data_IF_436909885435
#
_entry.id   IF_436909885435
#
_cell.length_a   1.000
_cell.length_b   1.000
_cell.length_c   1.000
_cell.angle_alpha   90.00
_cell.angle_beta   90.00
_cell.angle_gamma   90.00
#
_symmetry.space_group_name_H-M   'P 1'
#
loop_
_entity.id
_entity.type
_entity.pdbx_description
1 polymer ?
#
# COMPACT_ATOMS: atom_id res chain seq x y z
N UNK A 1 11.40 -11.61 -20.49
CA UNK A 1 12.54 -12.28 -19.20
C UNK A 1 12.24 -12.39 -18.59
N UNK A 2 11.39 -13.96 -17.97
CA UNK A 2 10.66 -14.13 -16.94
C UNK A 2 11.85 -15.34 -16.03
N UNK A 3 12.08 -14.74 -14.53
CA UNK A 3 12.68 -16.14 -13.87
C UNK A 3 11.50 -15.72 -12.83
N UNK A 4 11.06 -16.64 -12.43
CA UNK A 4 10.76 -17.03 -10.80
C UNK A 4 11.73 -17.55 -10.04
N UNK A 5 12.14 -17.10 -9.39
CA UNK A 5 13.14 -18.27 -8.67
C UNK A 5 12.46 -18.42 -7.18
N UNK A 6 12.33 -19.76 -6.69
CA UNK A 6 11.39 -20.41 -5.51
C UNK A 6 12.74 -20.29 -4.29
N UNK A 7 13.18 -19.70 -3.66
CA UNK A 7 13.28 -20.15 -2.20
C UNK A 7 13.02 -19.72 -0.89
N UNK A 8 12.04 -20.51 -0.45
CA UNK A 8 11.40 -19.39 0.35
C UNK A 8 11.82 -19.51 1.62
N UNK A 9 12.10 -18.82 2.25
CA UNK A 9 12.11 -18.30 3.89
C UNK A 9 11.46 -17.67 4.04
N UNK A 10 10.16 -17.81 4.25
CA UNK A 10 9.02 -17.29 4.42
C UNK A 10 8.66 -16.56 6.04
N UNK A 11 9.91 -17.36 6.38
CA UNK A 11 9.90 -16.08 8.28
C UNK A 11 11.18 -15.01 8.57
N UNK A 12 11.27 -14.20 7.43
CA UNK A 12 11.82 -13.29 7.19
C UNK A 12 11.98 -12.03 6.53
N UNK A 13 10.80 -11.50 5.57
CA UNK A 13 10.14 -11.23 4.95
C UNK A 13 9.44 -10.14 5.54
N UNK A 14 9.52 -9.95 6.84
CA UNK A 14 8.72 -8.63 7.72
C UNK A 14 9.95 -7.96 7.97
N UNK A 15 11.00 -7.43 7.53
CA UNK A 15 12.32 -6.26 7.26
C UNK A 15 12.51 -5.91 6.31
N UNK A 16 11.65 -5.94 4.74
CA UNK A 16 11.56 -5.80 3.88
C UNK A 16 10.62 -4.38 3.31
N UNK A 17 10.37 -3.81 4.24
CA UNK A 17 9.38 -2.20 4.39
C UNK A 17 10.76 -1.19 3.69
N UNK A 18 10.88 -0.83 2.38
CA UNK A 18 11.53 -0.04 1.95
C UNK A 18 13.07 -0.29 2.09
N UNK A 19 13.20 -0.92 0.86
CA UNK A 19 14.93 -1.18 0.58
C UNK A 19 14.79 0.26 -0.24
N UNK A 20 15.76 1.14 0.24
CA UNK A 20 15.79 2.50 -0.39
C UNK A 20 16.85 2.11 -1.54
N UNK A 21 17.23 2.09 -2.65
CA UNK A 21 17.74 2.15 -3.66
C UNK A 21 18.73 3.60 -4.17
N UNK A 22 20.27 3.96 -3.75
CA UNK A 22 20.13 4.89 -4.86
C UNK A 22 19.72 4.53 -6.43
N UNK A 23 19.12 5.46 -6.94
CA UNK A 23 19.18 5.85 -8.44
C UNK A 23 20.20 5.43 -9.40
N UNK A 24 20.42 4.36 -10.28
CA UNK A 24 21.77 4.31 -10.71
C UNK A 24 21.41 5.07 -11.62
N UNK A 25 22.92 5.93 -11.89
CA UNK A 25 22.59 7.20 -12.91
C UNK A 25 23.48 5.86 -14.07
N UNK A 26 22.79 5.42 -14.71
CA UNK A 26 23.56 4.69 -16.21
C UNK A 26 24.16 5.43 -16.85
N UNK A 27 25.59 5.60 -17.13
CA UNK A 27 26.52 5.90 -18.13
C UNK A 27 26.05 5.67 -19.53
N UNK A 28 25.60 6.55 -20.40
CA UNK A 28 25.75 6.71 -21.53
C UNK A 28 24.95 7.94 -22.74
N UNK A 29 25.70 9.26 -23.05
CA UNK A 29 25.86 9.13 -24.10
C UNK A 29 26.64 10.88 -24.59
N UNK A 30 27.72 11.18 -25.04
CA UNK A 30 28.43 12.29 -25.47
C UNK A 30 27.36 13.34 -26.23
N UNK A 31 27.74 14.17 -26.01
CA UNK A 31 28.07 15.66 -27.00
C UNK A 31 28.16 17.27 -26.40
N UNK A 32 29.07 17.89 -26.31
CA UNK A 32 29.19 19.21 -26.65
C UNK A 32 28.67 20.42 -25.46
N UNK A 33 28.95 21.32 -25.03
CA UNK A 33 29.28 22.90 -25.13
C UNK A 33 28.33 23.92 -24.13
N UNK A 34 28.73 24.34 -23.24
CA UNK A 34 28.63 25.83 -22.70
C UNK A 34 28.29 25.57 -21.31
N UNK A 35 28.59 26.92 -20.42
CA UNK A 35 28.63 26.77 -18.94
C UNK A 35 27.86 28.03 -18.49
N UNK A 36 26.33 27.39 -17.50
CA UNK A 36 26.16 27.98 -16.75
C UNK A 36 26.09 27.82 -15.45
N UNK A 37 26.44 28.59 -14.66
CA UNK A 37 26.47 28.79 -13.26
C UNK A 37 24.65 28.24 -12.65
N UNK A 38 24.69 26.83 -12.28
CA UNK A 38 23.48 26.80 -11.09
C UNK A 38 24.02 25.80 -10.20
N UNK A 39 24.23 25.83 -8.82
CA UNK A 39 24.52 25.22 -8.08
C UNK A 39 23.68 23.35 -7.86
N UNK A 40 24.07 22.58 -8.81
CA UNK A 40 23.50 21.41 -8.43
C UNK A 40 23.89 20.83 -7.58
N UNK A 41 22.93 20.97 -6.37
CA UNK A 41 23.28 19.94 -5.35
C UNK A 41 22.37 18.75 -5.95
N UNK A 42 23.63 17.87 -5.79
CA UNK A 42 23.24 16.63 -6.50
C UNK A 42 22.08 15.82 -5.61
N UNK A 43 20.90 16.01 -6.26
CA UNK A 43 19.70 15.20 -5.46
C UNK A 43 19.74 13.74 -5.77
N UNK A 44 20.36 13.37 -4.44
CA UNK A 44 20.30 12.01 -4.62
C UNK A 44 18.59 11.28 -4.60
N UNK A 45 18.44 10.87 -5.60
CA UNK A 45 17.12 10.09 -6.21
C UNK A 45 17.37 8.95 -5.36
N UNK A 46 16.16 8.40 -4.57
CA UNK A 46 15.56 7.00 -3.91
C UNK A 46 14.41 6.31 -4.78
N UNK A 47 14.55 5.09 -5.01
CA UNK A 47 13.41 4.63 -5.69
C UNK A 47 12.80 3.41 -4.51
N UNK A 48 11.94 3.52 -4.67
CA UNK A 48 11.03 2.69 -2.99
C UNK A 48 10.21 2.00 -3.57
N UNK A 49 10.52 0.54 -3.09
CA UNK A 49 9.00 -0.31 -3.89
C UNK A 49 7.76 -0.80 -2.70
N UNK A 50 6.88 -0.78 -3.70
CA UNK A 50 5.88 -1.40 -2.27
C UNK A 50 5.34 -2.47 -2.70
N UNK A 51 4.00 -3.42 -1.83
CA UNK A 51 3.29 -4.03 -2.49
C UNK A 51 1.98 -2.62 -2.85
N UNK A 52 1.10 -3.20 -4.02
CA UNK A 52 0.24 -2.28 -4.08
C UNK A 52 -1.06 -2.00 -3.00
N UNK A 53 -1.42 -3.05 -2.23
CA UNK A 53 -2.34 -3.11 -1.05
C UNK A 53 -1.70 -1.91 0.35
N UNK A 54 -0.55 -2.00 0.25
CA UNK A 54 0.19 -1.59 1.79
C UNK A 54 0.52 0.16 1.10
N UNK A 55 0.60 0.48 -0.20
CA UNK A 55 0.62 2.06 -0.45
C UNK A 55 -1.08 2.24 -0.29
N UNK A 56 -1.65 1.74 -1.20
CA UNK A 56 -2.96 2.50 -1.46
C UNK A 56 -3.44 2.67 -0.03
N UNK A 57 -3.57 1.77 1.03
CA UNK A 57 -3.87 1.58 2.24
C UNK A 57 -2.64 2.55 3.47
N UNK A 58 -2.23 2.74 3.06
CA UNK A 58 -0.84 3.95 3.51
C UNK A 58 -1.78 5.35 4.05
N UNK A 59 -1.19 5.15 5.94
CA UNK A 59 -1.28 6.80 6.00
C UNK A 59 -0.57 8.27 5.73
N UNK A 60 -1.40 8.76 4.95
CA UNK A 60 -0.68 9.63 4.35
C UNK A 60 -0.18 9.86 3.02
N UNK A 61 -0.59 8.89 2.30
CA UNK A 61 -0.65 8.64 0.69
C UNK A 61 -1.85 9.00 0.11
N UNK A 62 -1.89 9.68 -0.72
CA UNK A 62 -3.66 9.62 -1.54
C UNK A 62 -3.27 9.90 -2.98
N UNK A 63 -3.97 9.09 -4.16
CA UNK A 63 -3.91 9.24 -5.68
C UNK A 63 -4.97 10.96 -5.59
N UNK A 64 -4.52 11.40 -6.40
CA UNK A 64 -4.75 12.83 -6.77
C UNK A 64 -4.83 12.42 -8.91
N UNK A 65 -5.80 12.21 -9.41
CA UNK A 65 -5.92 11.74 -10.60
C UNK A 65 -5.08 10.49 -10.88
N UNK A 66 -3.71 10.62 -11.58
CA UNK A 66 -2.97 9.43 -11.63
C UNK A 66 -1.41 9.31 -11.07
N UNK A 67 -1.64 10.74 -9.83
CA UNK A 67 -0.41 11.08 -9.19
C UNK A 67 -0.49 10.48 -7.98
N UNK A 68 0.56 9.89 -7.34
CA UNK A 68 0.38 9.12 -5.80
C UNK A 68 1.51 10.80 -4.87
N UNK A 69 0.94 11.01 -4.71
CA UNK A 69 1.10 12.17 -3.13
C UNK A 69 1.24 11.94 -1.84
N UNK A 70 2.29 12.74 -0.90
CA UNK A 70 2.63 12.31 0.36
C UNK A 70 3.19 11.20 0.67
N UNK A 71 4.21 10.26 -0.44
CA UNK A 71 4.74 9.39 -0.07
C UNK A 71 6.19 9.37 0.75
N UNK A 72 6.80 10.21 0.63
CA UNK A 72 7.05 11.20 1.40
C UNK A 72 7.07 10.59 3.39
N UNK A 73 6.06 11.22 3.49
CA UNK A 73 5.01 11.02 4.68
C UNK A 73 4.99 9.28 5.39
N UNK A 74 4.45 8.85 4.39
CA UNK A 74 3.94 7.14 3.99
C UNK A 74 4.60 6.78 4.52
N UNK A 75 5.93 6.53 3.58
CA UNK A 75 7.58 6.01 4.06
C UNK A 75 8.08 6.02 5.36
N UNK A 76 7.94 7.82 6.01
CA UNK A 76 8.28 7.99 7.77
C UNK A 76 7.53 7.25 8.06
N UNK A 77 6.37 7.82 8.03
CA UNK A 77 4.99 6.49 8.94
C UNK A 77 5.05 5.27 9.46
N UNK A 78 5.23 4.82 8.38
CA UNK A 78 5.58 3.38 7.99
C UNK A 78 6.53 2.85 8.77
N UNK A 79 8.03 3.23 7.95
CA UNK A 79 9.22 2.61 8.68
C UNK A 79 9.09 3.24 10.48
N UNK A 80 8.66 4.41 11.15
CA UNK A 80 8.61 4.76 12.38
C UNK A 80 7.01 4.06 13.22
N UNK A 81 6.56 2.80 12.41
CA UNK A 81 5.50 1.82 13.02
C UNK A 81 5.53 0.45 13.40
N UNK A 82 4.59 0.60 14.95
CA UNK A 82 4.75 -0.94 14.94
C UNK A 82 3.74 -1.38 14.63
N UNK A 83 3.11 -2.88 14.47
CA UNK A 83 2.56 -3.35 13.81
C UNK A 83 1.66 -4.22 15.34
N UNK A 84 0.70 -3.67 15.62
CA UNK A 84 -0.27 -3.97 16.62
C UNK A 84 -0.60 -5.86 16.53
N UNK A 85 -0.68 -6.60 15.97
CA UNK A 85 -0.61 -7.90 15.73
C UNK A 85 0.78 -8.58 15.57
N UNK A 86 1.68 -8.87 14.67
CA UNK A 86 2.86 -8.53 15.03
C UNK A 86 4.09 -8.52 15.64
N UNK A 87 4.12 -7.21 15.92
CA UNK A 87 5.00 -6.06 16.54
C UNK A 87 6.31 -5.91 15.99
N UNK A 88 6.24 -6.31 14.70
CA UNK A 88 7.42 -5.83 13.61
C UNK A 88 7.36 -4.17 12.92
N UNK A 89 8.16 -3.68 12.88
CA UNK A 89 8.21 -2.11 12.09
C UNK A 89 7.81 -2.04 10.86
N UNK A 90 7.15 -1.09 10.16
CA UNK A 90 6.73 -1.25 9.01
C UNK A 90 5.20 -1.31 8.36
N UNK A 91 4.67 -0.93 9.10
CA UNK A 91 3.12 -0.90 9.78
C UNK A 91 2.16 0.67 8.72
N UNK A 92 2.13 0.43 7.40
CA UNK A 92 1.85 1.65 6.59
C UNK A 92 0.53 2.11 7.00
N UNK A 93 -0.47 0.89 7.70
CA UNK A 93 -1.87 1.19 7.83
C UNK A 93 -2.51 1.71 8.86
N UNK A 94 -2.78 2.89 9.39
CA UNK A 94 -3.04 3.56 10.54
C UNK A 94 -4.52 3.93 10.37
N UNK A 95 -5.29 3.60 11.98
CA UNK A 95 -6.78 4.10 11.98
C UNK A 95 -6.76 5.42 11.94
N UNK A 96 -7.93 5.66 11.21
CA UNK A 96 -8.54 6.90 11.21
C UNK A 96 -9.15 8.31 12.39
N UNK A 97 -8.95 7.00 13.59
CA UNK A 97 -10.28 7.88 14.77
C UNK A 97 -8.69 8.60 15.39
N UNK A 98 -9.16 9.77 15.72
CA UNK A 98 -8.91 11.04 16.01
C UNK A 98 -7.86 10.43 17.74
N UNK A 99 -7.27 10.70 17.56
CA UNK A 99 -5.69 9.06 19.10
C UNK A 99 -6.12 8.49 18.88
N UNK A 100 -6.45 7.49 17.95
CA UNK A 100 -5.66 6.07 17.89
C UNK A 100 -4.36 6.36 17.41
N UNK A 101 -3.30 5.78 17.48
CA UNK A 101 -2.03 5.49 17.30
C UNK A 101 -1.74 3.67 16.65
N UNK A 102 -2.76 3.30 16.61
CA UNK A 102 -2.89 1.74 15.91
C UNK A 102 -2.45 2.00 14.85
N UNK A 103 -1.94 0.96 14.22
CA UNK A 103 -0.89 0.76 13.31
C UNK A 103 -0.62 -0.89 12.73
N UNK A 104 -0.93 -1.02 11.67
CA UNK A 104 -1.10 -2.33 11.14
C UNK A 104 -0.67 -2.91 9.55
N UNK A 105 0.37 -3.99 9.46
CA UNK A 105 0.18 -4.16 8.22
C UNK A 105 -0.91 -4.54 7.29
N UNK A 106 -0.96 -4.69 5.65
CA UNK A 106 -2.13 -5.06 5.45
C UNK A 106 -3.16 -6.05 5.71
N UNK A 107 -1.94 -7.24 5.57
CA UNK A 107 -1.83 -8.84 6.15
C UNK A 107 -2.29 -9.12 7.15
N UNK A 108 -1.84 -8.33 7.82
CA UNK A 108 -2.07 -8.35 9.66
C UNK A 108 -3.53 -7.89 10.01
N UNK A 109 -4.22 -6.86 9.42
CA UNK A 109 -5.44 -6.06 9.33
C UNK A 109 -6.35 -7.10 8.75
N UNK A 110 -6.03 -7.84 7.68
CA UNK A 110 -7.05 -9.17 7.46
C UNK A 110 -6.93 -9.88 8.45
N UNK A 111 -6.59 -10.34 8.91
CA UNK A 111 -6.24 -11.38 10.27
C UNK A 111 -6.68 -11.16 11.01
N UNK A 112 -6.81 -10.01 11.85
CA UNK A 112 -7.68 -9.30 12.83
C UNK A 112 -8.84 -8.51 13.02
N UNK A 113 -9.12 -9.02 11.34
CA UNK A 113 -10.28 -7.68 11.37
C UNK A 113 -10.75 -6.29 11.37
N UNK A 114 -9.94 -5.95 11.32
CA UNK A 114 -10.02 -4.58 10.78
C UNK A 114 -10.87 -4.13 9.65
N UNK A 115 -11.55 -3.01 9.90
CA UNK A 115 -12.20 -2.52 8.94
C UNK A 115 -11.89 -1.46 7.79
N UNK A 116 -11.51 -1.93 6.28
CA UNK A 116 -11.11 -1.32 5.90
C UNK A 116 -12.03 -1.13 4.37
N UNK A 117 -12.31 0.10 4.42
CA UNK A 117 -14.06 0.84 3.75
C UNK A 117 -12.96 0.82 1.80
N UNK A 118 -13.11 0.18 0.47
CA UNK A 118 -12.53 0.22 -0.50
C UNK A 118 -13.11 1.07 -1.26
N UNK A 119 -14.21 1.47 -0.73
CA UNK A 119 -14.66 2.86 -1.42
C UNK A 119 -14.47 4.29 -1.16
N UNK A 120 -14.20 4.85 0.32
CA UNK A 120 -13.18 5.43 0.80
C UNK A 120 -11.59 5.81 0.94
N UNK A 121 -11.56 4.38 1.18
CA UNK A 121 -10.01 3.66 1.41
C UNK A 121 -9.22 4.72 3.11
N UNK A 122 -10.20 4.29 3.58
CA UNK A 122 -10.81 4.52 5.33
C UNK A 122 -10.35 3.55 6.01
N UNK A 123 -9.30 3.19 6.71
CA UNK A 123 -8.63 2.52 7.97
C UNK A 123 -9.39 1.94 9.24
N UNK A 124 -10.41 1.80 9.71
CA UNK A 124 -9.92 1.04 11.12
C UNK A 124 -9.77 0.11 12.21
N UNK A 125 -9.14 0.41 13.22
CA UNK A 125 -8.88 -1.03 14.09
C UNK A 125 -10.27 -1.64 14.86
N UNK A 126 -10.01 -2.70 15.06
CA UNK A 126 -11.15 -3.64 15.74
C UNK A 126 -11.84 -3.11 16.50
N UNK A 127 -11.41 -1.98 17.62
CA UNK A 127 -11.98 -1.04 18.47
C UNK A 127 -12.62 0.32 18.01
N UNK A 128 -12.51 0.80 16.65
CA UNK A 128 -13.37 1.49 16.48
C UNK A 128 -14.08 1.27 15.58
N UNK A 129 -13.88 0.23 14.81
CA UNK A 129 -15.33 -0.72 14.03
C UNK A 129 -16.44 0.07 13.62
N UNK A 130 -16.85 0.15 15.44
CA UNK A 130 -18.68 0.36 15.84
C UNK A 130 -19.16 1.71 14.90
N UNK A 131 -18.34 2.71 14.39
CA UNK A 131 -18.71 4.39 13.93
C UNK A 131 -18.78 4.04 12.90
N UNK A 132 -18.46 2.99 11.69
CA UNK A 132 -18.45 2.95 10.50
C UNK A 132 -19.18 1.65 9.95
N UNK A 133 -19.29 1.05 10.72
CA UNK A 133 -20.14 -0.06 10.42
C UNK A 133 -21.77 0.21 10.51
N UNK A 134 -22.43 1.50 10.73
CA UNK A 134 -23.49 2.03 10.46
C UNK A 134 -23.99 1.94 9.64
N UNK A 135 -23.82 1.36 8.50
CA UNK A 135 -24.72 1.88 7.25
C UNK A 135 -23.90 0.83 5.77
N UNK A 136 -22.41 0.46 5.54
CA UNK A 136 -22.18 0.19 4.67
C UNK A 136 -21.21 -1.34 4.13
N UNK A 137 -21.49 -2.27 5.06
CA UNK A 137 -21.06 -3.66 4.48
C UNK A 137 -21.88 -4.61 4.27
N UNK A 138 -22.33 -4.34 3.21
CA UNK A 138 -23.14 -5.53 2.30
C UNK A 138 -22.24 -6.50 1.37
N UNK A 139 -22.40 -7.54 2.05
CA UNK A 139 -21.56 -8.47 0.76
C UNK A 139 -22.02 -8.34 -0.43
N UNK A 140 -21.12 -8.71 -1.02
CA UNK A 140 -20.95 -9.12 -2.41
C UNK A 140 -22.13 -9.80 -2.82
N UNK A 141 -23.12 -9.55 -3.09
CA UNK A 141 -23.95 -11.06 -3.64
C UNK A 141 -23.40 -11.49 -4.65
N UNK A 142 -23.45 -12.74 -4.66
CA UNK A 142 -22.71 -13.63 -5.88
C UNK A 142 -23.77 -13.59 -6.90
N UNK A 143 -24.05 -12.90 -7.56
CA UNK A 143 -24.99 -13.21 -9.06
C UNK A 143 -25.22 -14.36 -9.88
N UNK A 144 -26.38 -15.07 -8.91
CA UNK A 144 -26.57 -16.08 -9.63
C UNK A 144 -27.15 -15.61 -10.86
N UNK A 145 -26.33 -16.22 -11.88
CA UNK A 145 -26.85 -16.17 -13.47
C UNK A 145 -27.94 -17.41 -13.51
N UNK A 146 -29.09 -16.92 -13.63
CA UNK A 146 -30.18 -17.95 -13.60
C UNK A 146 -30.68 -17.27 -14.91
N UNK A 147 -30.57 -17.80 -15.76
CA UNK A 147 -30.95 -17.66 -17.42
C UNK A 147 -30.50 -19.09 -18.11
N UNK A 148 -31.61 -19.87 -18.39
CA UNK A 148 -33.07 -19.66 -18.43
C UNK A 148 -33.65 -21.04 -18.75
N UNK A 149 -35.14 -21.64 -18.53
CA UNK A 149 -36.39 -22.12 -18.96
C UNK A 149 -36.35 -22.10 -20.57
N UNK A 150 -35.86 -23.29 -21.38
CA UNK A 150 -36.24 -23.27 -22.77
C UNK A 150 -37.27 -24.08 -22.60
N UNK A 151 -38.28 -23.87 -22.89
CA UNK A 151 -39.84 -24.91 -23.02
C UNK A 151 -39.69 -26.04 -23.56
N UNK A 152 -40.59 -27.16 -24.01
CA UNK A 152 -41.32 -28.01 -24.41
C UNK A 152 -41.42 -28.18 -25.71
N UNK A 153 -40.85 -29.49 -26.16
CA UNK A 153 -41.63 -29.59 -27.62
C UNK A 153 -41.52 -30.81 -27.48
N UNK A 154 -42.66 -31.85 -28.14
CA UNK A 154 -42.55 -33.12 -28.52
C UNK A 154 -41.69 -34.26 -28.83
#
# INVERSE_FOLDING_TARGET
KRTVSTDVDTNKLTAGLTRVFPADKDSSTSNSAGPSTSSKSSAVEYEIWFHEPCIVWGSGCYLVGSALMGLDQCVWSALNSICVNCGEMGASIGCVKSKCRSSVHYSCALHIGWYLDPSTFIATCSTHRDKYDAGRYLPYEESQDDEGSASEDL
#
